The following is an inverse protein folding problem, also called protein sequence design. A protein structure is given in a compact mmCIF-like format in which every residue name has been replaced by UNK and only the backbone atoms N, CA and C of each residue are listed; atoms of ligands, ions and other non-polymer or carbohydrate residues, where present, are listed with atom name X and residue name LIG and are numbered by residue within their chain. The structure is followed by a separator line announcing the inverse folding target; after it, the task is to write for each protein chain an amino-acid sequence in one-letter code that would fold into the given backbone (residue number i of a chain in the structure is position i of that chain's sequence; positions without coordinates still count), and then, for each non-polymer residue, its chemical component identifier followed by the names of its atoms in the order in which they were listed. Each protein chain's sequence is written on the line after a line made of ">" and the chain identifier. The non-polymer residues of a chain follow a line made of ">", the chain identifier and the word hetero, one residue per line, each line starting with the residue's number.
data_IF_704263147114
#
_entry.id   IF_704263147114
#
_cell.length_a   1.000
_cell.length_b   1.000
_cell.length_c   1.000
_cell.angle_alpha   90.00
_cell.angle_beta   90.00
_cell.angle_gamma   90.00
#
_symmetry.space_group_name_H-M   'P 1'
#
loop_
_entity.id
_entity.type
_entity.pdbx_description
1 polymer ?
#
# COMPACT_ATOMS: atom_id res chain seq x y z
N UNK A 1 -36.33 -33.24 -21.20
CA UNK A 1 -35.16 -33.63 -20.97
C UNK A 1 -34.30 -32.70 -20.03
N UNK A 2 -34.49 -31.75 -20.10
CA UNK A 2 -33.09 -30.60 -19.44
C UNK A 2 -33.13 -30.75 -17.74
N UNK A 3 -34.31 -31.39 -17.25
CA UNK A 3 -34.79 -31.66 -16.23
C UNK A 3 -34.08 -32.78 -15.28
N UNK A 4 -33.90 -33.98 -16.78
CA UNK A 4 -33.12 -35.63 -16.26
C UNK A 4 -31.49 -34.74 -15.98
N UNK A 5 -30.87 -33.93 -17.22
CA UNK A 5 -29.99 -33.32 -17.26
C UNK A 5 -29.45 -32.91 -16.25
N UNK A 6 -30.11 -31.83 -15.53
CA UNK A 6 -29.80 -30.78 -14.63
C UNK A 6 -29.82 -31.82 -13.29
N UNK A 7 -30.66 -33.24 -12.88
CA UNK A 7 -30.39 -34.12 -12.10
C UNK A 7 -29.12 -34.72 -11.87
N UNK A 8 -28.98 -35.25 -13.29
CA UNK A 8 -27.46 -36.20 -13.27
C UNK A 8 -26.41 -34.87 -13.30
N UNK A 9 -26.23 -33.37 -13.19
CA UNK A 9 -25.08 -32.30 -12.81
C UNK A 9 -25.07 -32.50 -11.43
N UNK A 10 -26.17 -32.59 -10.84
CA UNK A 10 -26.26 -32.27 -9.09
C UNK A 10 -25.85 -33.84 -8.49
N UNK A 11 -26.10 -34.76 -9.22
CA UNK A 11 -25.86 -35.84 -8.67
C UNK A 11 -24.15 -36.27 -9.02
N UNK A 12 -23.63 -36.16 -10.52
CA UNK A 12 -22.47 -36.11 -10.22
C UNK A 12 -21.48 -34.93 -9.43
N UNK A 13 -21.88 -33.63 -9.07
CA UNK A 13 -21.27 -33.04 -8.15
C UNK A 13 -21.13 -33.79 -6.95
N UNK A 14 -22.06 -34.67 -6.28
CA UNK A 14 -21.90 -34.85 -5.22
C UNK A 14 -21.44 -36.13 -5.01
N UNK A 15 -21.32 -36.96 -6.17
CA UNK A 15 -20.54 -38.17 -6.36
C UNK A 15 -19.17 -37.72 -6.26
N UNK A 16 -18.70 -36.67 -6.41
CA UNK A 16 -17.00 -36.11 -6.34
C UNK A 16 -17.20 -36.02 -5.23
N UNK A 17 -17.67 -36.25 -3.95
CA UNK A 17 -17.28 -36.03 -2.78
C UNK A 17 -17.01 -37.78 -2.73
N UNK A 18 -15.74 -37.85 -2.00
CA UNK A 18 -15.52 -39.46 -1.81
C UNK A 18 -16.15 -39.90 -0.51
N UNK A 19 -17.03 -39.47 0.54
CA UNK A 19 -17.38 -39.92 1.31
C UNK A 19 -18.91 -40.58 0.81
N UNK A 20 -19.61 -39.12 0.14
CA UNK A 20 -21.13 -39.30 -0.53
C UNK A 20 -21.06 -41.22 -1.35
N UNK A 21 -19.98 -40.87 -2.28
CA UNK A 21 -19.71 -42.00 -3.15
C UNK A 21 -19.60 -43.48 -2.60
N UNK A 22 -18.70 -43.42 -1.69
CA UNK A 22 -18.39 -44.66 -0.89
C UNK A 22 -19.86 -45.08 0.41
N UNK A 23 -20.50 -43.83 0.52
CA UNK A 23 -21.66 -44.35 1.43
C UNK A 23 -22.65 -44.78 0.63
N UNK A 24 -23.29 -44.40 -0.94
CA UNK A 24 -23.71 -44.81 -1.65
C UNK A 24 -23.57 -46.34 -2.19
N UNK A 25 -22.42 -46.77 -1.84
CA UNK A 25 -21.81 -47.85 -2.57
C UNK A 25 -21.72 -48.85 -1.22
N UNK A 26 -21.54 -48.61 -0.51
CA UNK A 26 -21.87 -49.48 1.26
C UNK A 26 -23.19 -49.61 1.25
N UNK A 27 -23.76 -49.26 1.04
CA UNK A 27 -25.59 -48.60 1.20
C UNK A 27 -26.18 -49.88 0.47
N UNK A 28 -25.23 -49.95 -0.68
CA UNK A 28 -25.98 -51.01 -2.09
C UNK A 28 -25.65 -52.34 -1.42
N UNK A 29 -24.33 -52.55 -0.85
CA UNK A 29 -23.69 -53.71 -0.06
C UNK A 29 -24.54 -54.13 0.93
N UNK A 30 -24.66 -53.27 1.66
CA UNK A 30 -25.64 -53.61 2.77
C UNK A 30 -26.94 -53.95 2.50
N UNK A 31 -27.35 -53.29 2.06
CA UNK A 31 -28.88 -53.18 1.16
C UNK A 31 -28.93 -54.07 0.29
N UNK A 32 -28.10 -55.31 -0.21
CA UNK A 32 -28.23 -55.75 -1.62
C UNK A 32 -29.23 -56.57 -1.96
N UNK A 33 -29.71 -57.06 -1.29
CA UNK A 33 -31.26 -57.58 -1.41
C UNK A 33 -32.38 -56.72 -2.07
N UNK A 34 -32.40 -55.28 -1.29
CA UNK A 34 -32.94 -54.80 -2.12
C UNK A 34 -32.76 -54.13 -3.46
N UNK A 35 -31.66 -54.09 -3.56
CA UNK A 35 -30.96 -53.44 -4.93
C UNK A 35 -30.66 -54.54 -5.89
N UNK A 36 -30.84 -55.71 -5.60
CA UNK A 36 -30.63 -56.85 -6.62
C UNK A 36 -32.63 -57.00 -7.27
N UNK A 37 -33.45 -56.99 -5.76
CA UNK A 37 -34.85 -57.23 -5.87
C UNK A 37 -35.42 -56.27 -7.04
N UNK A 38 -35.03 -54.94 -6.94
CA UNK A 38 -35.32 -53.95 -7.86
C UNK A 38 -34.84 -54.05 -9.05
N UNK A 39 -33.38 -54.27 -9.25
CA UNK A 39 -32.35 -54.19 -10.42
C UNK A 39 -33.11 -55.71 -11.55
N UNK A 40 -33.32 -56.78 -10.69
CA UNK A 40 -33.11 -58.10 -11.59
C UNK A 40 -34.80 -58.44 -11.75
N UNK A 41 -35.51 -58.72 -10.49
CA UNK A 41 -36.78 -59.33 -10.03
C UNK A 41 -38.17 -58.36 -10.80
N UNK A 42 -38.62 -59.13 -11.64
CA UNK A 42 -40.24 -58.43 -11.88
C UNK A 42 -40.91 -58.78 -11.08
N UNK A 43 -41.96 -58.05 -10.93
CA UNK A 43 -43.25 -57.75 -9.97
C UNK A 43 -43.46 -59.82 -9.15
N UNK A 44 -43.67 -60.18 -10.52
CA UNK A 44 -44.07 -61.72 -10.28
C UNK A 44 -43.83 -62.49 -9.87
N UNK A 45 -42.08 -62.53 -9.81
CA UNK A 45 -41.34 -63.33 -9.38
C UNK A 45 -40.86 -63.03 -7.76
N UNK A 46 -41.15 -61.94 -7.75
CA UNK A 46 -41.07 -61.42 -6.34
C UNK A 46 -42.23 -61.71 -5.24
N UNK A 47 -43.31 -62.20 -6.07
CA UNK A 47 -44.29 -62.72 -4.96
C UNK A 47 -44.48 -63.98 -4.56
N UNK A 48 -43.42 -64.68 -5.61
CA UNK A 48 -43.01 -66.09 -5.51
C UNK A 48 -41.92 -65.92 -4.35
N UNK A 49 -41.38 -64.92 -4.14
CA UNK A 49 -40.22 -64.78 -3.02
C UNK A 49 -40.56 -64.48 -1.13
N UNK A 50 -42.17 -64.31 -1.69
CA UNK A 50 -43.09 -63.92 -0.50
C UNK A 50 -42.79 -62.74 0.06
N UNK A 51 -42.75 -62.06 -1.07
CA UNK A 51 -43.31 -60.44 -0.91
C UNK A 51 -44.27 -60.00 -2.09
N UNK A 52 -45.48 -59.27 -1.72
CA UNK A 52 -46.29 -58.79 -2.78
C UNK A 52 -46.34 -57.82 -3.41
N UNK A 53 -45.21 -56.53 -2.65
CA UNK A 53 -45.04 -55.37 -3.06
C UNK A 53 -43.73 -55.22 -3.22
N UNK A 54 -43.48 -54.63 -4.04
CA UNK A 54 -41.78 -54.01 -3.81
C UNK A 54 -41.15 -53.08 -2.24
N UNK A 55 -42.57 -52.45 -2.03
CA UNK A 55 -42.67 -51.55 -0.77
C UNK A 55 -42.65 -52.39 0.53
N UNK A 56 -42.91 -53.93 0.08
CA UNK A 56 -42.65 -55.06 1.37
C UNK A 56 -41.11 -55.78 1.48
N UNK A 57 -41.16 -55.53 0.05
CA UNK A 57 -39.33 -55.90 0.20
C UNK A 57 -38.27 -55.26 0.41
N UNK A 58 -38.38 -53.84 0.30
CA UNK A 58 -37.58 -52.62 1.05
C UNK A 58 -38.12 -52.91 2.82
N UNK A 59 -39.34 -52.41 3.23
CA UNK A 59 -39.98 -52.83 4.91
C UNK A 59 -39.83 -53.41 5.77
N UNK A 60 -39.48 -55.05 4.61
CA UNK A 60 -38.94 -55.98 5.59
C UNK A 60 -37.86 -56.60 5.63
N UNK A 61 -36.97 -55.55 4.74
CA UNK A 61 -35.29 -55.98 5.15
C UNK A 61 -35.07 -54.44 5.32
N UNK A 62 -35.48 -53.23 5.71
CA UNK A 62 -35.43 -52.27 6.75
C UNK A 62 -35.07 -52.32 7.92
N UNK A 63 -33.76 -52.92 7.98
CA UNK A 63 -32.94 -52.79 9.32
C UNK A 63 -32.24 -51.16 9.81
N UNK A 64 -32.73 -50.16 10.61
CA UNK A 64 -31.93 -49.09 11.45
C UNK A 64 -30.77 -49.20 10.78
N UNK A 65 -30.15 -50.51 11.39
CA UNK A 65 -28.57 -50.70 11.21
C UNK A 65 -28.17 -51.11 10.20
N UNK A 66 -29.09 -51.66 8.78
CA UNK A 66 -28.13 -52.00 7.95
C UNK A 66 -28.40 -51.01 6.89
N UNK A 67 -29.22 -49.84 6.98
CA UNK A 67 -30.33 -49.20 6.17
C UNK A 67 -29.43 -47.17 6.36
N UNK A 68 -28.67 -47.40 7.31
CA UNK A 68 -28.03 -46.35 7.69
C UNK A 68 -26.82 -46.20 8.63
N UNK A 69 -26.86 -46.71 9.74
CA UNK A 69 -25.65 -46.90 10.97
C UNK A 69 -24.33 -48.09 9.58
N UNK A 70 -25.07 -49.05 9.30
CA UNK A 70 -23.77 -49.78 8.65
C UNK A 70 -23.09 -48.79 7.48
N UNK A 71 -24.01 -48.76 6.60
CA UNK A 71 -23.34 -47.89 5.31
C UNK A 71 -22.43 -46.36 5.81
N UNK A 72 -22.84 -45.87 6.27
CA UNK A 72 -22.09 -44.83 7.61
C UNK A 72 -20.93 -45.17 7.54
N UNK A 73 -20.65 -46.19 8.66
CA UNK A 73 -19.75 -46.42 9.23
C UNK A 73 -18.38 -46.96 8.33
N UNK A 74 -18.89 -48.17 7.53
CA UNK A 74 -18.35 -48.46 6.18
C UNK A 74 -17.90 -47.49 5.20
N UNK A 75 -18.84 -46.23 5.20
CA UNK A 75 -18.48 -44.78 3.91
C UNK A 75 -17.35 -44.45 4.81
N UNK A 76 -17.57 -44.56 6.05
CA UNK A 76 -16.11 -43.80 6.69
C UNK A 76 -14.82 -44.03 7.15
N UNK A 77 -14.79 -45.66 7.07
CA UNK A 77 -13.82 -46.93 7.47
C UNK A 77 -13.14 -46.84 5.64
N UNK A 78 -13.94 -46.93 4.90
CA UNK A 78 -13.32 -46.54 3.68
C UNK A 78 -12.72 -45.39 3.09
N UNK A 79 -13.03 -44.48 3.35
CA UNK A 79 -12.42 -43.22 3.31
C UNK A 79 -11.10 -42.82 4.17
N UNK A 80 -11.03 -43.23 5.34
CA UNK A 80 -9.63 -43.54 6.22
C UNK A 80 -8.76 -44.32 5.86
N UNK A 81 -9.52 -45.70 5.18
CA UNK A 81 -8.73 -47.10 4.98
C UNK A 81 -7.86 -46.87 3.48
N UNK A 82 -8.30 -45.87 2.56
CA UNK A 82 -8.22 -45.44 1.28
C UNK A 82 -7.07 -44.49 0.76
N UNK A 83 -6.87 -43.78 1.87
CA UNK A 83 -5.33 -43.01 1.48
C UNK A 83 -3.91 -44.03 2.33
N UNK A 84 -4.18 -45.47 2.96
CA UNK A 84 -3.30 -45.90 2.99
C UNK A 84 -2.98 -46.94 2.42
N UNK A 85 -4.16 -47.24 1.81
CA UNK A 85 -4.13 -48.17 0.52
C UNK A 85 -3.35 -47.80 -0.51
N UNK A 86 -3.89 -46.63 -1.24
CA UNK A 86 -3.09 -45.81 -1.72
C UNK A 86 -1.78 -45.62 -1.88
N UNK A 87 -1.29 -45.07 -0.48
CA UNK A 87 0.46 -44.96 -0.12
C UNK A 87 1.11 -46.64 -0.62
N UNK A 88 0.35 -47.39 0.14
CA UNK A 88 0.85 -49.09 -0.14
C UNK A 88 0.93 -49.28 -1.28
N UNK A 89 0.20 -49.48 -2.42
CA UNK A 89 -0.12 -49.09 -3.92
C UNK A 89 1.01 -48.45 -4.67
N UNK A 90 1.28 -47.06 -4.17
CA UNK A 90 2.71 -45.96 -4.48
C UNK A 90 3.51 -46.65 -3.95
N UNK A 91 3.95 -47.13 -2.78
CA UNK A 91 5.13 -47.56 -2.35
C UNK A 91 5.95 -48.88 -2.89
N UNK A 92 4.56 -49.71 -3.23
CA UNK A 92 4.97 -51.06 -4.18
C UNK A 92 5.43 -50.66 -5.18
N UNK A 93 4.26 -49.78 -6.34
CA UNK A 93 5.16 -49.22 -7.50
C UNK A 93 6.53 -48.98 -7.16
N UNK A 94 6.88 -47.95 -6.52
CA UNK A 94 8.06 -47.53 -6.33
C UNK A 94 8.87 -48.37 -6.08
N UNK A 95 8.74 -49.57 -5.15
CA UNK A 95 9.52 -50.71 -4.88
C UNK A 95 10.03 -51.79 -6.28
N UNK A 96 8.86 -51.72 -6.73
CA UNK A 96 9.19 -52.76 -8.07
C UNK A 96 9.84 -51.73 -9.49
N UNK A 97 9.29 -50.48 -9.32
CA UNK A 97 10.65 -49.54 -9.91
C UNK A 97 12.08 -49.60 -9.25
N UNK A 98 11.95 -49.72 -8.28
CA UNK A 98 13.59 -49.50 -7.92
C UNK A 98 14.24 -50.61 -7.96
N UNK A 99 13.52 -52.13 -7.44
CA UNK A 99 14.02 -53.50 -8.36
C UNK A 99 14.42 -53.58 -9.89
N UNK A 100 13.23 -53.39 -10.32
CA UNK A 100 13.76 -52.98 -11.90
C UNK A 100 14.90 -52.58 -12.12
N UNK A 101 14.90 -51.18 -11.85
CA UNK A 101 16.55 -50.02 -12.13
C UNK A 101 17.82 -51.29 -11.83
N UNK A 102 17.61 -51.79 -10.50
CA UNK A 102 19.01 -52.30 -10.04
C UNK A 102 19.04 -53.37 -11.15
N UNK A 103 18.05 -54.25 -11.44
CA UNK A 103 17.97 -55.11 -12.05
C UNK A 103 18.62 -55.04 -13.69
N UNK A 104 18.20 -53.72 -14.14
CA UNK A 104 18.47 -53.29 -15.51
C UNK A 104 20.00 -52.42 -15.15
N UNK A 105 20.61 -52.04 -13.89
CA UNK A 105 22.08 -51.54 -13.70
C UNK A 105 22.67 -52.75 -13.59
N UNK A 106 22.70 -53.70 -12.91
CA UNK A 106 23.42 -55.36 -12.71
C UNK A 106 23.79 -55.66 -14.43
N UNK A 107 22.13 -55.57 -14.84
CA UNK A 107 22.34 -56.30 -16.61
C UNK A 107 23.42 -55.65 -17.38
N UNK A 108 23.22 -53.88 -17.13
CA UNK A 108 23.73 -52.97 -18.38
C UNK A 108 25.06 -52.39 -18.19
N UNK A 109 25.36 -53.48 -17.30
CA UNK A 109 27.47 -53.75 -16.64
C UNK A 109 27.91 -53.83 -17.82
N UNK A 110 27.49 -54.84 -18.25
CA UNK A 110 27.77 -55.58 -19.58
C UNK A 110 27.82 -54.87 -21.24
N UNK A 111 26.77 -53.76 -20.45
CA UNK A 111 26.44 -52.85 -21.94
C UNK A 111 27.11 -51.97 -22.20
N UNK A 112 27.56 -51.45 -23.70
CA UNK A 112 28.54 -50.48 -24.46
C UNK A 112 28.72 -49.14 -23.61
N UNK A 113 27.98 -48.79 -22.74
CA UNK A 113 27.98 -47.41 -22.07
C UNK A 113 28.11 -47.94 -20.58
N UNK A 114 29.69 -47.91 -19.79
CA UNK A 114 29.49 -48.19 -18.52
C UNK A 114 28.66 -47.27 -17.44
N UNK A 115 28.26 -47.70 -16.35
CA UNK A 115 27.76 -47.61 -15.53
C UNK A 115 27.96 -45.96 -15.06
N UNK A 116 29.31 -45.85 -14.63
CA UNK A 116 30.20 -45.37 -13.91
C UNK A 116 30.39 -43.83 -14.80
N UNK A 117 29.56 -44.10 -16.45
CA UNK A 117 29.27 -42.91 -16.89
C UNK A 117 28.36 -42.15 -16.61
N UNK A 118 27.55 -42.92 -16.84
CA UNK A 118 26.15 -42.18 -15.79
C UNK A 118 26.09 -41.34 -14.21
N UNK A 119 26.75 -42.02 -13.67
CA UNK A 119 26.93 -42.01 -12.25
C UNK A 119 27.99 -40.27 -12.50
N UNK A 120 28.70 -40.43 -13.35
CA UNK A 120 29.66 -39.13 -13.34
C UNK A 120 28.88 -38.17 -14.15
N UNK A 121 27.98 -38.25 -14.78
CA UNK A 121 26.96 -37.23 -15.34
C UNK A 121 25.60 -36.83 -14.53
N UNK A 122 25.55 -37.76 -13.72
CA UNK A 122 24.83 -37.13 -12.84
C UNK A 122 24.95 -36.47 -11.44
N UNK A 123 26.38 -36.83 -11.11
CA UNK A 123 26.72 -35.87 -10.28
C UNK A 123 27.66 -34.35 -11.12
N UNK A 124 27.82 -34.41 -11.60
CA UNK A 124 27.78 -33.36 -13.17
C UNK A 124 27.04 -32.34 -12.91
N UNK A 125 25.69 -32.95 -13.19
CA UNK A 125 24.29 -32.29 -13.02
C UNK A 125 23.88 -31.56 -12.24
N UNK A 126 23.87 -32.47 -10.45
CA UNK A 126 23.91 -32.13 -9.74
C UNK A 126 24.95 -30.72 -8.93
N UNK A 127 26.28 -30.83 -9.69
CA UNK A 127 26.92 -30.08 -9.16
C UNK A 127 26.49 -28.84 -9.86
N UNK A 128 25.77 -28.65 -11.14
CA UNK A 128 25.36 -27.59 -11.76
C UNK A 128 24.12 -27.25 -11.43
N UNK A 129 23.39 -27.71 -10.85
CA UNK A 129 21.87 -27.49 -10.51
C UNK A 129 22.28 -26.73 -9.20
N UNK A 130 23.37 -27.16 -8.06
CA UNK A 130 23.66 -25.97 -6.85
C UNK A 130 24.28 -24.69 -7.26
N UNK A 131 25.08 -24.85 -8.76
CA UNK A 131 25.73 -23.42 -8.79
C UNK A 131 24.93 -22.80 -9.22
N UNK A 132 23.48 -23.03 -9.88
CA UNK A 132 22.78 -22.62 -10.48
C UNK A 132 21.80 -22.24 -9.19
N UNK A 133 21.35 -22.87 -8.29
CA UNK A 133 20.48 -22.31 -6.98
C UNK A 133 21.49 -21.40 -6.38
N UNK A 134 22.85 -21.35 -6.34
CA UNK A 134 23.58 -20.08 -6.19
C UNK A 134 23.65 -18.88 -6.29
N UNK A 135 23.52 -18.94 -7.94
CA UNK A 135 23.36 -17.94 -8.80
C UNK A 135 22.17 -17.17 -8.92
N UNK A 136 20.90 -18.07 -8.72
CA UNK A 136 19.65 -17.50 -8.30
C UNK A 136 19.46 -16.34 -7.09
N UNK A 137 19.97 -17.37 -5.70
CA UNK A 137 19.71 -16.63 -4.99
C UNK A 137 20.61 -15.31 -4.27
N UNK A 138 21.97 -15.42 -5.05
CA UNK A 138 22.68 -13.70 -5.37
C UNK A 138 22.07 -13.09 -6.41
N UNK A 139 21.17 -13.41 -7.28
CA UNK A 139 20.44 -12.50 -8.51
C UNK A 139 19.07 -11.89 -7.41
N UNK A 140 18.46 -12.84 -7.16
CA UNK A 140 17.40 -12.67 -6.03
C UNK A 140 17.64 -11.17 -4.95
N UNK A 141 19.07 -11.59 -4.21
CA UNK A 141 19.75 -10.70 -3.05
C UNK A 141 20.16 -8.96 -4.00
N UNK A 142 20.35 -9.48 -5.03
CA UNK A 142 20.36 -7.66 -6.43
C UNK A 142 19.43 -6.99 -6.49
N UNK A 143 18.54 -7.93 -6.42
CA UNK A 143 17.15 -7.29 -6.71
C UNK A 143 16.42 -7.48 -5.72
N UNK A 144 16.70 -7.16 -4.11
CA UNK A 144 16.19 -6.84 -3.01
C UNK A 144 17.12 -5.53 -3.22
N UNK A 145 18.36 -5.83 -3.06
CA UNK A 145 18.73 -4.27 -3.12
C UNK A 145 18.65 -3.32 -4.17
N UNK A 146 18.51 -3.52 -5.12
CA UNK A 146 17.97 -2.50 -6.26
C UNK A 146 16.79 -1.80 -6.19
N UNK A 147 15.68 -2.88 -5.31
CA UNK A 147 14.61 -2.11 -4.95
C UNK A 147 14.94 -1.50 -3.49
N UNK A 148 15.72 -1.84 -3.09
CA UNK A 148 15.57 -0.90 -1.75
C UNK A 148 16.59 0.96 -2.64
N UNK A 149 17.44 0.62 -3.27
CA UNK A 149 17.62 2.05 -3.73
C UNK A 149 16.88 2.60 -4.61
N UNK A 150 16.06 1.96 -4.86
CA UNK A 150 15.09 2.87 -6.26
C UNK A 150 14.37 3.44 -5.39
N UNK A 151 13.77 2.74 -3.90
CA UNK A 151 13.45 3.40 -3.57
C UNK A 151 13.48 4.77 -2.27
N UNK A 152 15.11 4.85 -2.09
CA UNK A 152 15.47 5.58 -1.57
C UNK A 152 15.71 6.64 -2.30
N UNK A 153 16.03 6.42 -3.75
CA UNK A 153 16.22 7.82 -5.15
C UNK A 153 14.79 8.34 -5.38
N UNK A 154 13.62 7.69 -5.19
CA UNK A 154 12.17 7.87 -4.80
C UNK A 154 12.28 8.98 -3.81
N UNK A 155 12.41 8.52 -2.49
CA UNK A 155 12.66 9.39 -1.00
C UNK A 155 13.02 10.76 -1.10
N UNK A 156 14.37 10.47 -1.68
CA UNK A 156 15.37 11.44 -1.70
C UNK A 156 14.83 12.81 -2.88
N UNK A 157 14.57 12.44 -4.16
CA UNK A 157 13.84 13.18 -4.87
C UNK A 157 12.44 14.13 -4.54
N UNK A 158 11.49 13.58 -3.82
CA UNK A 158 10.46 13.70 -3.05
C UNK A 158 11.01 14.64 -2.08
N UNK A 159 12.04 14.41 -1.37
CA UNK A 159 12.45 15.78 -0.34
C UNK A 159 13.47 16.69 -0.98
N UNK A 160 13.85 16.33 -2.07
CA UNK A 160 14.49 17.41 -3.37
C UNK A 160 13.40 18.77 -3.83
N UNK A 161 12.35 17.75 -4.12
CA UNK A 161 10.91 18.57 -4.30
C UNK A 161 10.27 19.33 -3.44
N UNK A 162 10.32 18.82 -2.61
CA UNK A 162 9.79 19.72 -1.31
C UNK A 162 11.01 20.66 -0.82
N UNK A 163 12.04 20.40 -0.99
CA UNK A 163 12.63 21.74 -0.65
C UNK A 163 12.39 22.30 -1.89
N UNK A 164 12.75 22.34 -3.26
CA UNK A 164 12.59 22.99 -4.16
C UNK A 164 10.93 24.22 -3.70
N UNK A 165 10.37 23.44 -3.88
CA UNK A 165 8.91 24.19 -3.70
C UNK A 165 9.14 25.08 -2.17
N UNK A 166 9.68 24.81 -1.20
CA UNK A 166 9.60 25.71 -0.39
C UNK A 166 10.85 27.27 -0.73
N UNK A 167 11.63 26.71 -1.38
CA UNK A 167 12.82 28.00 -1.67
C UNK A 167 11.93 28.27 -2.61
N UNK A 168 11.10 28.41 -3.95
CA UNK A 168 10.19 29.12 -4.56
C UNK A 168 9.22 29.61 -3.77
N UNK A 169 8.91 29.43 -2.74
CA UNK A 169 7.74 29.84 -2.01
C UNK A 169 8.15 31.01 -1.08
N UNK A 170 9.25 30.68 -0.82
CA UNK A 170 10.71 32.00 0.10
C UNK A 170 10.79 33.10 -0.91
N UNK A 171 11.46 32.52 -2.09
CA UNK A 171 11.27 33.53 -3.08
C UNK A 171 10.21 34.34 -3.72
N UNK A 172 9.23 34.01 -3.88
CA UNK A 172 8.02 34.46 -4.08
C UNK A 172 7.64 35.38 -3.33
N UNK A 173 7.72 34.96 -1.32
CA UNK A 173 7.98 36.30 -0.78
C UNK A 173 8.35 37.04 -0.33
N UNK A 174 10.31 37.01 -0.97
CA UNK A 174 10.99 37.79 -0.58
C UNK A 174 11.15 38.44 -2.32
N UNK A 175 10.10 38.33 -3.13
CA UNK A 175 10.32 39.79 -3.64
C UNK A 175 9.32 40.65 -3.44
N UNK A 176 10.38 42.04 -3.40
CA UNK A 176 9.73 42.89 -2.46
C UNK A 176 8.39 43.81 -3.18
N UNK A 177 7.85 43.18 -4.50
CA UNK A 177 7.00 43.20 -4.59
C UNK A 177 5.65 43.27 -3.33
N UNK A 178 6.05 42.56 -2.46
CA UNK A 178 4.47 42.72 -1.52
C UNK A 178 5.12 43.93 -0.65
N UNK A 179 5.45 44.66 -0.51
CA UNK A 179 5.90 46.24 0.02
C UNK A 179 5.31 47.21 -0.76
N UNK A 180 5.31 46.96 -2.43
CA UNK A 180 4.79 47.70 -2.91
C UNK A 180 3.17 48.20 -3.08
N UNK A 181 2.84 49.95 -3.26
CA UNK A 181 1.92 50.27 -3.17
C UNK A 181 2.19 51.51 -2.13
N UNK A 182 0.82 52.14 -1.84
CA UNK A 182 0.79 53.12 -1.01
C UNK A 182 0.27 52.35 0.59
N UNK A 183 1.09 53.23 1.67
CA UNK A 183 1.01 52.87 2.99
C UNK A 183 0.48 54.17 3.90
N UNK A 184 -0.37 53.98 4.77
CA UNK A 184 -0.68 55.36 5.80
C UNK A 184 0.17 54.70 7.24
N UNK A 185 1.06 55.54 6.94
CA UNK A 185 2.10 55.83 8.36
C UNK A 185 1.04 56.89 9.80
N UNK A 186 1.11 55.93 10.71
CA UNK A 186 0.31 56.91 11.53
C UNK A 186 1.63 57.06 12.77
N UNK A 187 2.27 58.07 13.01
CA UNK A 187 2.77 58.47 13.85
C UNK A 187 2.14 58.86 15.04
N UNK A 188 2.77 58.30 16.72
CA UNK A 188 2.20 59.13 17.44
C UNK A 188 3.44 59.84 18.28
N UNK A 189 3.14 61.14 17.94
CA UNK A 189 4.63 62.26 18.48
C UNK A 189 4.15 62.32 19.70
N UNK A 190 3.27 62.31 20.32
CA UNK A 190 2.77 62.76 21.84
C UNK A 190 1.53 61.91 22.42
N UNK A 191 1.12 61.76 23.37
CA UNK A 191 -0.39 61.21 24.26
C UNK A 191 -1.09 61.27 23.43
N UNK A 192 -1.71 62.53 23.16
CA UNK A 192 -2.67 63.31 22.34
C UNK A 192 -2.57 63.64 20.72
N UNK A 193 -1.67 63.33 20.15
CA UNK A 193 -0.97 63.91 18.83
C UNK A 193 -1.01 62.28 17.85
N UNK A 194 -2.07 62.59 16.46
CA UNK A 194 -1.62 61.40 16.14
C UNK A 194 -1.04 62.10 14.40
N UNK A 195 -0.38 62.33 14.06
CA UNK A 195 -0.26 62.55 12.78
C UNK A 195 0.15 61.19 11.17
N UNK A 196 -0.89 61.48 10.51
CA UNK A 196 -0.89 60.02 9.54
C UNK A 196 0.01 60.72 7.91
N UNK A 197 0.66 59.94 7.73
CA UNK A 197 1.23 60.28 6.53
C UNK A 197 1.23 59.09 5.35
N UNK A 198 1.07 59.51 4.19
CA UNK A 198 1.15 58.10 3.08
C UNK A 198 2.69 58.40 2.37
N UNK A 199 3.00 56.87 2.74
CA UNK A 199 3.84 56.69 1.98
C UNK A 199 3.87 55.46 1.24
N UNK A 200 4.24 56.17 -0.29
CA UNK A 200 4.38 54.82 -1.64
C UNK A 200 5.81 54.78 -1.58
N UNK A 201 5.60 52.97 -1.60
CA UNK A 201 6.94 52.31 -1.90
C UNK A 201 6.75 51.47 -2.88
N UNK A 202 7.66 51.90 -3.88
CA UNK A 202 7.98 51.20 -5.16
C UNK A 202 9.52 50.69 -5.40
N UNK A 203 9.62 49.31 -5.59
CA UNK A 203 10.94 48.75 -6.38
C UNK A 203 11.68 48.86 -5.43
N UNK A 204 11.68 48.92 -3.74
CA UNK A 204 12.26 49.24 -2.50
C UNK A 204 12.81 51.04 -2.39
N UNK A 205 12.33 51.84 -3.18
CA UNK A 205 12.35 53.18 -2.47
C UNK A 205 11.51 53.65 -2.31
N UNK A 206 11.41 54.55 -1.07
CA UNK A 206 10.22 55.24 -0.16
C UNK A 206 9.90 56.65 -0.58
N UNK A 207 8.62 56.73 -1.01
CA UNK A 207 8.60 58.57 -1.28
C UNK A 207 7.27 59.17 0.23
N UNK A 208 7.83 59.76 0.80
CA UNK A 208 6.96 60.02 1.50
C UNK A 208 6.23 61.69 0.86
N UNK A 209 4.71 61.55 0.91
CA UNK A 209 4.07 62.51 0.41
C UNK A 209 3.84 63.46 0.80
N UNK A 210 4.56 63.83 1.93
CA UNK A 210 3.66 64.97 2.71
C UNK A 210 5.30 66.14 3.30
N UNK A 211 6.46 65.44 2.85
CA UNK A 211 7.35 66.01 3.17
C UNK A 211 8.49 66.11 1.22
N UNK A 212 9.01 67.03 1.05
CA UNK A 212 9.88 66.63 0.00
C UNK A 212 11.17 65.59 0.24
N UNK A 213 11.29 64.95 1.04
CA UNK A 213 12.19 63.71 1.98
C UNK A 213 11.80 62.64 1.08
N UNK A 214 13.23 62.14 0.32
CA UNK A 214 13.17 60.91 0.05
C UNK A 214 14.03 60.12 0.73
N UNK A 215 13.08 58.81 1.64
CA UNK A 215 13.70 57.95 2.10
C UNK A 215 14.24 56.44 1.15
N UNK A 216 15.47 56.11 1.51
CA UNK A 216 15.67 55.06 0.95
C UNK A 216 15.75 53.53 1.75
N UNK A 217 15.36 52.54 1.77
CA UNK A 217 15.24 51.48 3.05
C UNK A 217 16.45 51.12 3.12
N UNK A 218 16.98 50.97 3.79
CA UNK A 218 18.98 50.24 3.77
C UNK A 218 18.97 49.07 3.95
N UNK A 219 18.37 48.64 4.86
CA UNK A 219 17.68 46.91 5.15
C UNK A 219 16.86 46.91 5.94
N UNK A 220 16.33 45.85 5.46
CA UNK A 220 14.96 44.61 6.00
C UNK A 220 15.50 43.65 6.76
N UNK A 221 14.92 43.24 7.95
CA UNK A 221 15.50 42.30 8.45
C UNK A 221 13.85 42.17 9.04
N UNK A 222 14.02 40.84 8.69
CA UNK A 222 12.33 39.65 9.11
C UNK A 222 13.09 38.47 10.32
N UNK A 223 12.44 38.70 11.71
CA UNK A 223 12.71 37.92 12.21
C UNK A 223 11.36 37.00 12.60
N UNK A 224 11.30 35.85 11.99
CA UNK A 224 10.46 34.98 12.02
C UNK A 224 10.25 34.45 13.20
N UNK A 225 10.71 34.05 14.15
CA UNK A 225 10.27 33.69 15.74
C UNK A 225 9.27 34.93 16.11
N UNK A 226 9.60 36.23 15.91
CA UNK A 226 8.84 37.47 16.83
C UNK A 226 7.57 37.84 15.81
N UNK A 227 7.56 37.22 14.31
CA UNK A 227 6.94 37.72 13.63
C UNK A 227 7.41 39.27 13.23
N UNK A 228 8.41 39.81 13.49
CA UNK A 228 8.82 41.39 13.43
C UNK A 228 9.44 41.69 12.14
N UNK A 229 8.81 42.49 11.56
CA UNK A 229 9.77 43.31 10.10
C UNK A 229 10.84 44.60 11.44
N UNK A 230 11.69 44.65 11.08
CA UNK A 230 12.43 45.68 11.20
C UNK A 230 13.11 46.05 9.79
N UNK A 231 12.82 47.64 9.72
CA UNK A 231 13.48 48.71 8.18
C UNK A 231 14.46 49.56 8.89
N UNK A 232 15.94 49.60 8.40
CA UNK A 232 16.29 50.71 8.44
C UNK A 232 16.54 51.39 7.63
N UNK A 233 15.85 52.78 7.82
CA UNK A 233 15.38 53.99 6.64
C UNK A 233 16.61 55.04 6.72
N UNK A 234 16.90 55.21 5.89
CA UNK A 234 18.00 56.71 5.61
C UNK A 234 17.15 57.51 4.89
N UNK A 235 16.35 58.53 5.46
CA UNK A 235 15.59 59.94 5.04
C UNK A 235 16.70 61.06 4.88
N UNK A 236 16.58 61.09 3.58
CA UNK A 236 17.47 62.76 2.86
C UNK A 236 16.29 63.54 2.71
N UNK A 237 16.38 64.96 3.55
CA UNK A 237 16.04 65.95 3.20
C UNK A 237 16.22 66.86 2.49
N UNK A 238 15.33 66.97 1.87
CA UNK A 238 15.94 68.51 0.77
C UNK A 238 15.82 69.73 2.07
N UNK A 239 16.68 70.17 2.75
CA UNK A 239 16.75 71.26 3.11
C UNK A 239 16.57 72.88 2.07
N UNK A 240 15.44 73.24 2.70
CA UNK A 240 15.68 74.37 1.21
C UNK A 240 16.70 75.09 1.05
N UNK A 241 17.01 75.38 0.42
CA UNK A 241 18.17 75.77 -0.27
C UNK A 241 18.90 77.13 0.11
N UNK A 242 18.35 77.66 1.77
CA UNK A 242 19.20 78.83 2.42
C UNK A 242 20.04 78.09 3.17
N UNK A 243 20.16 76.97 3.44
CA UNK A 243 21.33 77.00 4.71
C UNK A 243 21.59 75.45 4.37
N UNK A 244 23.34 75.33 4.26
CA UNK A 244 23.80 74.11 3.82
C UNK A 244 24.09 73.54 5.41
N UNK A 245 23.09 72.45 5.55
CA UNK A 245 22.66 72.02 6.96
C UNK A 245 23.28 70.40 6.11
N UNK A 246 24.01 69.34 6.92
CA UNK A 246 24.81 68.01 6.57
C UNK A 246 22.94 67.18 6.87
N UNK A 247 23.14 66.24 6.14
CA UNK A 247 22.28 65.07 5.65
C UNK A 247 21.66 65.18 7.52
N UNK A 248 20.55 65.21 7.97
CA UNK A 248 20.01 64.45 9.16
C UNK A 248 20.24 62.54 8.65
N UNK A 249 20.57 61.99 9.38
CA UNK A 249 21.00 60.69 9.01
C UNK A 249 19.89 60.15 10.86
N UNK A 250 18.49 59.95 10.32
CA UNK A 250 17.97 59.39 11.60
C UNK A 250 17.80 58.09 11.38
N UNK A 251 17.88 56.95 12.17
CA UNK A 251 17.68 55.62 12.14
C UNK A 251 16.13 55.36 13.02
N UNK A 252 15.02 55.27 12.38
CA UNK A 252 13.80 54.80 12.79
C UNK A 252 13.72 53.08 12.74
N UNK A 253 12.83 52.33 14.05
CA UNK A 253 12.90 51.05 14.12
C UNK A 253 11.67 50.97 14.03
N UNK A 254 11.11 49.93 13.08
CA UNK A 254 9.61 49.40 12.83
C UNK A 254 8.94 48.35 13.36
N UNK A 255 7.91 47.86 14.41
CA UNK A 255 8.43 46.34 14.16
C UNK A 255 6.80 45.89 13.75
N UNK A 256 6.73 45.00 13.22
CA UNK A 256 5.44 44.11 13.31
C UNK A 256 4.66 43.14 13.65
N UNK A 257 3.61 42.85 14.29
CA UNK A 257 3.05 42.21 14.95
C UNK A 257 1.57 41.32 14.24
N UNK A 258 1.39 40.24 13.62
CA UNK A 258 -0.09 39.99 13.07
C UNK A 258 -0.95 40.13 13.99
N UNK A 259 -2.13 40.99 14.45
CA UNK A 259 -3.06 40.84 15.28
C UNK A 259 -4.40 40.33 14.24
N UNK A 260 -5.10 39.77 15.15
CA UNK A 260 -6.01 38.43 14.44
C UNK A 260 -7.18 38.74 13.82
N UNK A 261 -7.60 40.02 13.43
CA UNK A 261 -9.05 41.10 12.96
C UNK A 261 -8.19 41.90 12.10
N UNK A 262 -7.32 42.31 12.07
CA UNK A 262 -6.74 43.29 10.71
C UNK A 262 -5.32 42.27 9.87
N UNK A 263 -5.29 41.92 8.82
CA UNK A 263 -4.05 41.13 8.26
C UNK A 263 -2.72 41.26 8.84
N UNK A 264 -2.43 43.09 9.03
CA UNK A 264 -1.28 43.52 9.69
C UNK A 264 -1.60 44.52 10.31
N UNK A 265 -0.69 44.93 11.98
CA UNK A 265 -0.65 46.10 12.40
C UNK A 265 0.44 46.24 13.19
N UNK A 266 0.84 47.48 12.66
CA UNK A 266 3.05 48.01 13.14
C UNK A 266 2.61 48.41 14.10
N UNK A 267 3.60 48.33 15.20
CA UNK A 267 3.94 48.63 16.44
C UNK A 267 5.62 48.94 15.94
N UNK A 268 5.63 50.37 16.13
CA UNK A 268 7.50 51.06 16.16
C UNK A 268 7.72 50.80 17.63
N UNK A 269 9.01 50.15 17.72
CA UNK A 269 9.73 50.24 19.56
C UNK A 269 10.40 51.31 19.12
N UNK A 270 10.14 52.36 19.84
CA UNK A 270 11.55 53.68 19.59
C UNK A 270 11.79 53.47 21.05
N UNK A 271 12.99 53.80 21.60
CA UNK A 271 14.18 53.80 22.59
C UNK A 271 13.52 55.07 23.41
N UNK A 272 13.01 56.29 22.44
CA UNK A 272 12.21 57.14 22.97
C UNK A 272 10.57 57.62 22.34
N UNK A 273 9.88 56.42 23.14
CA UNK A 273 8.42 57.13 23.30
C UNK A 273 7.82 57.78 22.23
N UNK A 274 7.61 56.74 20.73
CA UNK A 274 6.52 57.28 19.81
C UNK A 274 5.97 55.74 19.19
N UNK A 275 5.09 55.30 19.07
CA UNK A 275 4.17 54.61 18.59
C UNK A 275 3.88 54.91 17.41
N UNK A 276 4.62 54.20 16.55
CA UNK A 276 3.76 54.51 14.96
C UNK A 276 3.18 52.97 14.47
N UNK A 277 1.89 52.91 13.91
CA UNK A 277 1.15 51.81 13.16
C UNK A 277 1.13 52.07 11.91
N UNK A 278 1.14 51.82 10.77
CA UNK A 278 0.57 51.49 9.46
C UNK A 278 -0.20 50.85 9.10
N UNK A 279 -1.44 51.16 8.22
CA UNK A 279 -2.78 50.71 7.81
C UNK A 279 -2.39 50.32 6.09
N UNK A 280 -2.70 49.34 5.68
CA UNK A 280 -2.57 49.71 4.36
C UNK A 280 -3.89 49.82 4.02
N UNK A 281 -4.14 50.79 2.60
CA UNK A 281 -5.56 50.89 2.35
C UNK A 281 -5.64 50.25 1.33
N UNK A 282 -6.89 49.26 1.75
CA UNK A 282 -7.20 48.57 1.05
C UNK A 282 -7.95 49.05 -0.77
N UNK A 283 -7.48 48.94 -2.00
CA UNK A 283 -8.30 49.23 -3.18
C UNK A 283 -9.29 49.00 -3.04
#
# INVERSE_FOLDING_TARGET
>A
MEAVTDFFKELRSRFTNPLFSSFLFAWAIFNWRVVLGIIRYPSKELERAGYDTYIELVTKNSDCWNMLFGPIISAILYVMFFPIIRNGISAWQAFCVAWGTDWQVAISKDSVVPIDIYLKRTKETDILKGQLQEILAKENSTLDENLLLNTEIVKVRAELEEKAMRLKFIDELSQITFFEGDWLVVHRLNENKLESQMVSINSGNMNLSSSNAIGSIKSLYYNTVNRILLMDIEILEQGDESTYGSPIRRKEYFSFSPTNTVPFALKAINSNSSIVELRRLAN
#
